data_IF_303041333089
#
_entry.id   IF_303041333089
#
_cell.length_a   1.000
_cell.length_b   1.000
_cell.length_c   1.000
_cell.angle_alpha   90.00
_cell.angle_beta   90.00
_cell.angle_gamma   90.00
#
_symmetry.space_group_name_H-M   'P 1'
#
loop_
_entity.id
_entity.type
_entity.pdbx_description
1 polymer ?
#
# COMPACT_ATOMS: atom_id res chain seq x y z
N UNK A 1 10.04 -64.97 -27.88
CA UNK A 1 8.90 -64.52 -27.21
C UNK A 1 9.36 -63.87 -25.99
N UNK A 2 8.93 -62.56 -25.23
CA UNK A 2 8.97 -61.76 -24.17
C UNK A 2 7.93 -62.51 -23.24
N UNK A 3 8.94 -62.61 -22.32
CA UNK A 3 7.78 -63.50 -21.19
C UNK A 3 6.61 -62.25 -20.53
N UNK A 4 5.75 -62.56 -20.41
CA UNK A 4 4.40 -61.71 -19.84
C UNK A 4 4.96 -61.39 -18.79
N UNK A 5 5.81 -61.32 -17.75
CA UNK A 5 6.00 -61.06 -16.66
C UNK A 5 6.86 -60.28 -16.76
N UNK A 6 8.34 -59.69 -17.72
CA UNK A 6 8.82 -58.57 -18.26
C UNK A 6 7.70 -57.91 -18.46
N UNK A 7 6.93 -58.50 -19.53
CA UNK A 7 5.92 -56.88 -20.15
C UNK A 7 4.75 -56.08 -18.82
N UNK A 8 4.70 -56.98 -17.69
CA UNK A 8 4.48 -56.89 -16.76
C UNK A 8 4.96 -55.83 -15.61
N UNK A 9 5.88 -56.12 -15.41
CA UNK A 9 7.04 -55.17 -14.55
C UNK A 9 7.39 -54.30 -15.56
N UNK A 10 7.54 -54.18 -16.69
CA UNK A 10 8.00 -52.70 -17.65
C UNK A 10 6.78 -51.59 -17.12
N UNK A 11 5.72 -51.92 -17.64
CA UNK A 11 4.28 -51.32 -17.14
C UNK A 11 4.23 -50.82 -16.26
N UNK A 12 4.57 -51.57 -15.12
CA UNK A 12 4.35 -51.51 -13.54
C UNK A 12 5.38 -49.91 -13.33
N UNK A 13 6.89 -50.22 -13.71
CA UNK A 13 7.90 -49.50 -13.49
C UNK A 13 7.48 -47.92 -14.53
N UNK A 14 6.70 -48.23 -15.87
CA UNK A 14 6.56 -47.29 -16.22
C UNK A 14 5.31 -46.13 -15.50
N UNK A 15 4.72 -46.93 -14.62
CA UNK A 15 3.44 -46.40 -14.06
C UNK A 15 4.12 -45.29 -13.26
N UNK A 16 4.99 -46.32 -11.90
CA UNK A 16 5.71 -45.82 -10.83
C UNK A 16 6.16 -44.12 -11.71
N UNK A 17 6.76 -44.27 -12.96
CA UNK A 17 7.78 -42.56 -13.36
C UNK A 17 6.83 -41.91 -13.42
N UNK A 18 5.72 -42.08 -13.90
CA UNK A 18 4.61 -41.16 -14.48
C UNK A 18 4.21 -40.35 -13.08
N UNK A 19 3.95 -40.70 -11.83
CA UNK A 19 3.52 -40.31 -10.59
C UNK A 19 4.48 -39.47 -10.06
N UNK A 20 5.42 -39.48 -10.52
CA UNK A 20 6.80 -38.85 -9.82
C UNK A 20 7.18 -37.53 -10.53
N UNK A 21 6.32 -37.30 -11.87
CA UNK A 21 7.39 -36.01 -12.79
C UNK A 21 5.81 -34.89 -12.82
N UNK A 22 4.99 -34.66 -12.08
CA UNK A 22 4.30 -33.82 -11.48
C UNK A 22 4.09 -33.10 -9.91
N UNK A 23 4.99 -32.70 -9.89
CA UNK A 23 5.38 -31.67 -8.93
C UNK A 23 5.93 -30.35 -9.26
N UNK A 24 5.27 -29.73 -10.34
CA UNK A 24 5.82 -28.28 -10.83
C UNK A 24 4.62 -27.33 -9.77
N UNK A 25 5.55 -27.22 -8.27
CA UNK A 25 5.02 -25.75 -7.35
C UNK A 25 4.92 -25.30 -8.06
N UNK A 26 3.69 -24.43 -8.62
CA UNK A 26 3.62 -23.10 -9.24
C UNK A 26 3.72 -22.39 -8.36
N UNK A 27 5.31 -21.65 -8.08
CA UNK A 27 5.88 -20.46 -7.47
C UNK A 27 4.93 -19.29 -7.48
N UNK A 28 3.57 -19.15 -6.87
CA UNK A 28 2.90 -18.01 -6.43
C UNK A 28 3.74 -17.19 -5.71
N UNK A 29 4.28 -16.11 -6.09
CA UNK A 29 5.02 -15.21 -5.35
C UNK A 29 4.07 -14.64 -4.59
N UNK A 30 4.26 -14.69 -3.33
CA UNK A 30 3.49 -13.70 -2.31
C UNK A 30 3.13 -12.17 -2.80
N UNK A 31 1.92 -12.24 -2.80
CA UNK A 31 1.36 -10.67 -2.85
C UNK A 31 1.76 -9.80 -2.00
N UNK A 32 1.32 -8.43 -2.39
CA UNK A 32 1.64 -7.13 -1.29
C UNK A 32 0.21 -7.18 -0.74
N UNK A 33 0.69 -6.64 0.72
CA UNK A 33 -0.32 -7.09 2.28
C UNK A 33 -0.75 -5.44 2.02
N UNK A 34 -2.01 -5.58 2.56
CA UNK A 34 -2.33 -4.27 3.36
C UNK A 34 -3.22 -4.32 4.59
N UNK A 35 -2.75 -4.01 5.57
CA UNK A 35 -3.45 -4.00 7.15
C UNK A 35 -3.87 -2.70 7.38
N UNK A 36 -4.73 -3.14 8.35
CA UNK A 36 -5.87 -2.08 8.88
C UNK A 36 -5.40 -2.54 10.23
N UNK A 37 -4.40 -1.49 10.71
CA UNK A 37 -3.98 -1.25 12.01
C UNK A 37 -4.89 -0.28 12.92
N UNK A 38 -5.26 -0.62 14.35
CA UNK A 38 -6.08 0.05 14.92
C UNK A 38 -5.49 1.03 16.01
N UNK A 39 -5.52 2.09 16.45
CA UNK A 39 -5.48 2.70 17.34
C UNK A 39 -6.66 4.06 18.04
N UNK A 40 -6.56 4.93 19.34
CA UNK A 40 -6.98 5.79 19.57
C UNK A 40 -6.64 6.74 19.49
N UNK A 41 -7.08 7.49 18.83
CA UNK A 41 -6.74 9.02 18.47
C UNK A 41 -6.63 9.76 20.09
N UNK A 42 -5.17 10.52 20.04
CA UNK A 42 -5.10 11.18 21.45
C UNK A 42 -6.20 12.94 21.26
N UNK A 43 -6.16 12.85 19.96
CA UNK A 43 -7.50 13.99 19.72
C UNK A 43 -8.09 14.23 20.20
N UNK A 44 -8.63 13.35 19.73
CA UNK A 44 -10.56 13.43 20.11
C UNK A 44 -11.10 12.27 21.19
N UNK A 45 -10.02 11.19 21.09
CA UNK A 45 -9.91 9.90 21.63
C UNK A 45 -11.24 8.96 20.78
N UNK A 46 -10.97 9.45 19.30
CA UNK A 46 -12.13 8.26 18.61
C UNK A 46 -10.81 6.83 18.49
N UNK A 47 -11.59 6.06 18.40
CA UNK A 47 -11.34 4.79 17.52
C UNK A 47 -11.23 5.29 16.37
N UNK A 48 -9.92 4.65 15.50
CA UNK A 48 -9.52 5.17 14.33
C UNK A 48 -8.80 3.45 13.95
N UNK A 49 -8.26 3.79 12.54
CA UNK A 49 -7.02 2.89 12.30
C UNK A 49 -6.57 3.57 10.69
N UNK A 50 -5.02 2.73 10.75
CA UNK A 50 -4.57 3.67 9.24
C UNK A 50 -4.03 2.14 8.97
N UNK A 51 -3.51 2.54 7.86
CA UNK A 51 -2.91 1.07 6.65
C UNK A 51 -1.64 1.25 7.03
N UNK A 52 -0.94 -0.05 7.19
CA UNK A 52 0.10 -0.31 6.74
C UNK A 52 0.25 -1.29 5.28
N UNK A 53 1.01 -0.87 4.56
CA UNK A 53 1.17 -1.50 3.38
C UNK A 53 2.63 -2.18 3.29
N UNK A 54 2.37 -3.93 3.37
CA UNK A 54 4.11 -4.68 3.09
C UNK A 54 4.23 -4.82 1.90
N UNK A 55 5.63 -4.61 1.25
CA UNK A 55 5.83 -4.83 -0.15
C UNK A 55 5.45 -6.65 -0.81
N UNK A 56 5.61 -6.72 -1.93
CA UNK A 56 5.79 -8.22 -2.54
C UNK A 56 7.15 -8.76 -1.54
N UNK A 57 6.85 -10.37 -1.43
CA UNK A 57 7.85 -10.93 -1.18
C UNK A 57 8.25 -10.39 0.42
N UNK A 58 7.66 -9.80 1.21
CA UNK A 58 8.14 -9.45 2.60
C UNK A 58 8.15 -10.10 3.35
N UNK A 59 7.65 -11.54 4.03
CA UNK A 59 7.71 -12.36 4.88
C UNK A 59 8.66 -13.98 4.03
N UNK A 60 9.02 -13.80 3.00
CA UNK A 60 10.06 -14.68 2.13
C UNK A 60 11.38 -13.68 2.19
N UNK A 61 11.50 -12.37 2.55
CA UNK A 61 12.58 -12.01 2.58
C UNK A 61 13.46 -11.42 3.99
N UNK A 62 13.52 -12.21 5.21
CA UNK A 62 13.70 -12.38 5.98
C UNK A 62 15.13 -11.32 6.94
N UNK A 63 16.05 -11.53 6.18
CA UNK A 63 17.42 -10.62 6.58
C UNK A 63 17.35 -9.33 5.80
N UNK A 64 16.24 -9.16 5.04
CA UNK A 64 16.19 -7.57 4.13
C UNK A 64 15.26 -7.03 5.62
N UNK A 65 16.07 -5.88 5.23
CA UNK A 65 15.58 -3.95 6.68
C UNK A 65 14.62 -3.59 4.83
N UNK A 66 13.65 -3.44 5.03
CA UNK A 66 12.66 -2.19 4.34
C UNK A 66 12.50 -0.89 4.82
N UNK A 67 12.91 0.09 3.59
CA UNK A 67 12.58 1.32 3.90
C UNK A 67 11.12 1.71 4.36
N UNK A 68 11.33 2.35 4.82
CA UNK A 68 9.87 2.81 5.88
C UNK A 68 9.23 4.47 4.58
N UNK A 69 8.25 4.27 3.97
CA UNK A 69 7.70 5.67 3.18
C UNK A 69 6.27 6.12 4.16
N UNK A 70 6.36 7.35 5.05
CA UNK A 70 4.84 7.55 5.18
C UNK A 70 4.27 8.57 4.07
N UNK A 71 3.33 8.50 4.16
CA UNK A 71 2.42 8.90 3.25
C UNK A 71 1.16 9.49 3.65
N UNK A 72 0.99 11.39 3.48
CA UNK A 72 0.11 11.94 3.93
C UNK A 72 -0.39 12.55 2.63
N UNK A 73 -2.03 12.10 2.58
CA UNK A 73 -2.93 12.66 1.99
C UNK A 73 -3.23 14.03 1.95
N UNK A 74 -4.03 14.33 0.78
CA UNK A 74 -4.72 16.14 0.70
C UNK A 74 -5.86 15.73 1.02
N UNK A 75 -6.35 17.20 0.90
CA UNK A 75 -7.69 17.05 1.71
C UNK A 75 -9.19 16.24 1.58
N UNK A 76 -8.97 16.29 0.25
CA UNK A 76 -9.90 15.24 -0.41
C UNK A 76 -10.56 13.54 0.71
N UNK A 77 -9.20 13.35 0.95
CA UNK A 77 -9.28 11.80 1.42
C UNK A 77 -9.39 11.98 3.03
N UNK A 78 -9.92 12.97 3.92
CA UNK A 78 -10.18 13.36 5.06
C UNK A 78 -10.74 11.90 5.63
N UNK A 79 -11.30 11.52 6.50
CA UNK A 79 -12.56 11.02 7.24
C UNK A 79 -12.29 10.64 8.51
N UNK A 80 -12.98 9.50 9.13
CA UNK A 80 -13.49 9.13 10.45
C UNK A 80 -12.47 7.99 11.08
N UNK A 81 -11.36 7.72 9.90
CA UNK A 81 -10.42 6.25 10.16
C UNK A 81 -11.22 5.05 10.39
N UNK A 82 -12.33 4.86 10.20
CA UNK A 82 -12.99 3.50 10.22
C UNK A 82 -13.69 3.36 9.06
N UNK A 83 -14.99 3.28 8.28
CA UNK A 83 -15.72 2.88 7.20
C UNK A 83 -15.03 4.10 6.08
N UNK A 84 -14.48 5.54 6.63
CA UNK A 84 -14.15 5.95 5.36
C UNK A 84 -12.16 5.94 4.95
N UNK A 85 -11.97 5.33 6.07
CA UNK A 85 -10.11 4.76 5.64
C UNK A 85 -9.92 4.74 4.01
N UNK A 86 -10.82 4.09 3.49
CA UNK A 86 -10.40 3.72 1.90
C UNK A 86 -10.48 4.59 0.97
N UNK A 87 -11.20 5.87 1.54
CA UNK A 87 -10.64 7.35 0.71
C UNK A 87 -9.31 7.42 0.35
N UNK A 88 -8.38 7.06 1.43
CA UNK A 88 -7.28 7.31 1.34
C UNK A 88 -6.16 6.27 0.42
N UNK A 89 -6.92 5.30 -0.52
CA UNK A 89 -6.38 4.54 -1.82
C UNK A 89 -6.96 5.37 -3.11
N UNK A 90 -7.65 6.45 -3.18
CA UNK A 90 -7.97 7.07 -4.28
C UNK A 90 -6.48 7.88 -4.93
N UNK A 91 -5.83 8.06 -4.21
CA UNK A 91 -4.80 8.61 -4.85
C UNK A 91 -3.27 7.96 -4.00
N UNK A 92 -1.91 8.89 -4.65
CA UNK A 92 -0.52 7.88 -4.12
C UNK A 92 0.03 7.44 -4.00
N UNK A 93 1.00 6.79 -3.55
CA UNK A 93 2.12 5.31 -3.34
C UNK A 93 1.31 4.50 -3.47
N UNK A 94 0.07 4.25 -2.48
CA UNK A 94 -0.42 3.47 -2.26
C UNK A 94 -1.75 2.92 -2.97
N UNK A 95 -2.27 3.76 -4.11
CA UNK A 95 -2.64 3.67 -4.93
C UNK A 95 -2.32 2.73 -5.81
N UNK A 96 -1.03 3.29 -6.39
CA UNK A 96 0.05 2.56 -7.06
C UNK A 96 0.85 1.38 -6.70
N UNK A 97 1.17 1.25 -5.57
CA UNK A 97 1.30 -0.50 -5.01
C UNK A 97 0.04 -1.54 -4.69
N UNK A 98 -0.67 -0.83 -4.38
CA UNK A 98 -2.10 -1.72 -3.90
C UNK A 98 -2.78 -1.69 -4.72
N UNK A 99 -3.49 -0.71 -5.73
CA UNK A 99 -4.50 -0.77 -6.46
C UNK A 99 -3.79 -1.65 -8.11
N UNK A 100 -2.83 -0.75 -8.43
CA UNK A 100 -2.34 -0.79 -9.36
C UNK A 100 -1.12 -1.58 -9.15
N UNK A 101 -1.20 -3.04 -8.66
CA UNK A 101 0.54 -3.79 -8.57
C UNK A 101 1.54 -3.11 -8.88
N UNK A 102 2.11 -1.38 -8.66
CA UNK A 102 3.12 -1.59 -9.06
C UNK A 102 4.24 -1.90 -7.79
N UNK A 103 5.12 -2.56 -8.24
CA UNK A 103 6.27 -2.98 -7.30
C UNK A 103 7.12 -1.84 -6.51
N UNK A 104 6.62 -1.55 -5.54
CA UNK A 104 7.22 -0.53 -4.36
C UNK A 104 7.80 -1.35 -3.22
N UNK A 105 9.04 -1.14 -3.39
CA UNK A 105 10.10 -1.83 -2.37
C UNK A 105 10.25 -1.20 -0.94
N UNK A 106 8.79 -0.81 -0.41
CA UNK A 106 9.04 -0.26 1.13
C UNK A 106 7.54 -0.60 1.81
N UNK A 107 8.39 -0.44 2.94
CA UNK A 107 6.74 -0.39 3.94
C UNK A 107 6.48 0.85 3.89
N UNK A 108 4.93 0.81 3.46
CA UNK A 108 4.37 2.41 3.68
C UNK A 108 3.08 2.52 5.18
N UNK A 109 3.22 3.32 5.53
CA UNK A 109 2.45 4.20 6.69
C UNK A 109 1.67 4.94 6.58
N UNK A 110 0.15 4.76 6.17
CA UNK A 110 -0.83 5.51 5.30
C UNK A 110 -1.35 5.87 6.42
N UNK A 111 -1.82 6.79 7.30
CA UNK A 111 -3.03 7.63 8.06
C UNK A 111 -4.02 8.06 7.41
N UNK A 112 -4.99 8.08 7.95
CA UNK A 112 -6.21 9.04 7.38
C UNK A 112 -6.34 10.51 8.45
N UNK A 113 -6.30 11.76 8.12
CA UNK A 113 -6.29 12.73 8.33
C UNK A 113 -7.69 13.53 9.17
N UNK A 114 -8.20 13.93 10.13
CA UNK A 114 -9.83 14.01 10.77
C UNK A 114 -10.47 15.00 10.03
N UNK A 115 -11.82 14.83 9.71
CA UNK A 115 -12.37 15.99 9.26
C UNK A 115 -12.39 17.41 9.78
N UNK A 116 -11.98 17.61 10.91
CA UNK A 116 -11.95 19.10 11.71
C UNK A 116 -12.57 19.96 11.13
N UNK A 117 -14.19 20.16 11.00
CA UNK A 117 -15.42 20.60 10.61
C UNK A 117 -15.23 21.17 8.79
N UNK A 118 -14.59 20.49 8.28
CA UNK A 118 -13.89 20.89 6.84
C UNK A 118 -15.53 20.03 6.08
N UNK A 119 -16.35 19.59 6.30
CA UNK A 119 -17.67 18.62 6.39
C UNK A 119 -18.79 19.91 6.47
N UNK A 120 -18.56 20.61 7.32
CA UNK A 120 -19.17 21.98 7.87
C UNK A 120 -19.24 22.49 6.65
N UNK A 121 -18.36 23.33 5.95
CA UNK A 121 -18.09 24.43 4.56
C UNK A 121 -18.72 24.09 3.48
N UNK A 122 -19.38 23.34 2.79
CA UNK A 122 -19.65 23.04 1.96
C UNK A 122 -18.84 22.93 0.72
N UNK A 123 -17.79 21.96 1.47
CA UNK A 123 -16.60 21.54 -0.01
C UNK A 123 -17.54 20.65 -0.90
N UNK A 124 -17.49 20.53 -2.17
CA UNK A 124 -18.40 19.74 -3.19
C UNK A 124 -17.49 18.59 -3.23
N UNK A 125 -15.84 18.50 -3.13
CA UNK A 125 -15.40 17.34 -2.72
C UNK A 125 -14.75 16.58 -2.19
N UNK A 126 -15.50 17.34 -0.75
CA UNK A 126 -15.77 16.45 0.91
C UNK A 126 -17.00 16.05 0.75
N UNK A 127 -17.73 17.09 1.03
CA UNK A 127 -19.69 16.46 0.54
C UNK A 127 -20.25 15.55 0.04
N UNK A 128 -19.90 15.75 -1.39
CA UNK A 128 -20.28 14.64 -2.25
C UNK A 128 -19.90 13.38 -2.76
N UNK A 129 -18.74 13.00 -1.89
CA UNK A 129 -18.05 11.99 -2.10
C UNK A 129 -19.21 10.52 -1.44
N UNK A 130 -18.56 9.75 -2.51
CA UNK A 130 -19.03 8.31 -2.64
C UNK A 130 -18.04 7.30 -2.36
N UNK A 131 -18.50 6.37 -1.83
CA UNK A 131 -17.51 4.85 -2.00
C UNK A 131 -17.24 4.38 -3.41
N UNK A 132 -17.89 4.89 -4.38
CA UNK A 132 -17.68 4.04 -5.68
C UNK A 132 -16.90 5.02 -6.64
N UNK A 133 -16.36 6.16 -5.72
CA UNK A 133 -14.95 6.89 -6.38
C UNK A 133 -13.22 6.14 -5.79
N UNK A 134 -14.09 5.43 -5.22
CA UNK A 134 -12.42 4.45 -4.45
C UNK A 134 -12.40 3.42 -5.71
N UNK A 135 -10.94 3.64 -6.38
CA UNK A 135 -10.50 2.19 -6.97
C UNK A 135 -10.49 1.26 -6.47
N UNK A 136 -11.28 -0.18 -7.34
CA UNK A 136 -11.11 -1.36 -6.98
C UNK A 136 -9.69 -1.57 -7.67
N UNK A 137 -8.99 -2.58 -6.68
CA UNK A 137 -7.86 -3.34 -6.90
C UNK A 137 -7.69 -4.29 -8.36
N UNK A 138 -6.69 -4.05 -9.11
CA UNK A 138 -6.57 -4.77 -10.47
C UNK A 138 -6.33 -6.01 -9.95
N UNK A 139 -6.93 -7.29 -10.88
CA UNK A 139 -6.55 -8.16 -10.43
C UNK A 139 -4.82 -8.87 -11.15
N UNK A 140 -4.77 -8.28 -12.30
CA UNK A 140 -3.40 -8.18 -12.83
C UNK A 140 -2.27 -7.27 -13.21
N UNK A 141 -1.27 -7.10 -13.08
CA UNK A 141 -0.38 -6.27 -13.44
C UNK A 141 -0.37 -4.79 -13.17
N UNK A 142 0.61 -3.84 -13.56
CA UNK A 142 0.47 -2.48 -13.99
C UNK A 142 -0.11 -2.30 -15.44
N UNK A 143 -1.04 -1.43 -15.33
CA UNK A 143 -1.60 -0.75 -16.45
C UNK A 143 -0.73 -0.01 -17.24
N UNK A 144 -0.46 -0.39 -18.51
CA UNK A 144 0.64 0.28 -19.62
C UNK A 144 0.14 2.38 -18.86
N UNK A 145 1.31 2.49 -18.93
CA UNK A 145 1.18 4.36 -18.71
C UNK A 145 1.11 5.07 -19.97
N UNK A 146 0.52 5.88 -20.29
CA UNK A 146 0.68 7.16 -21.68
C UNK A 146 1.96 6.97 -21.49
N UNK A 147 3.17 7.54 -22.62
CA UNK A 147 4.44 7.71 -22.96
C UNK A 147 4.50 8.93 -22.13
N UNK A 148 5.40 9.43 -21.57
CA UNK A 148 5.91 11.05 -21.12
C UNK A 148 5.37 11.90 -21.82
N UNK A 149 4.71 13.10 -21.66
CA UNK A 149 4.62 14.13 -22.41
C UNK A 149 6.27 14.74 -22.21
N UNK A 150 7.15 14.28 -23.19
CA UNK A 150 8.33 15.17 -23.42
C UNK A 150 8.42 16.76 -23.49
N UNK A 151 8.55 16.91 -22.38
CA UNK A 151 8.48 18.73 -22.14
C UNK A 151 9.69 19.29 -23.04
N UNK A 152 9.36 19.68 -24.02
CA UNK A 152 10.74 20.15 -24.96
C UNK A 152 11.37 21.80 -24.63
N UNK A 153 10.68 21.97 -23.46
CA UNK A 153 11.42 23.64 -22.95
C UNK A 153 12.30 22.58 -21.77
N UNK A 154 13.11 23.41 -21.33
CA UNK A 154 14.86 23.04 -20.33
C UNK A 154 13.65 23.78 -19.26
N UNK A 155 13.34 22.72 -18.24
CA UNK A 155 13.24 23.03 -17.02
C UNK A 155 13.97 23.90 -16.16
N UNK A 156 13.84 24.84 -16.17
CA UNK A 156 14.65 26.00 -15.12
C UNK A 156 14.44 26.07 -14.17
N UNK A 157 15.81 25.67 -13.33
CA UNK A 157 15.59 25.82 -11.68
C UNK A 157 14.94 26.95 -10.93
N UNK A 158 14.23 26.70 -9.94
CA UNK A 158 14.06 27.87 -9.12
C UNK A 158 15.36 28.10 -7.78
N UNK A 159 15.21 29.60 -7.74
CA UNK A 159 16.40 29.35 -6.11
C UNK A 159 15.57 29.12 -5.36
N UNK A 160 15.73 28.32 -4.13
CA UNK A 160 14.39 28.17 -2.71
C UNK A 160 14.55 29.72 -2.31
N UNK A 161 12.91 29.51 -2.09
CA UNK A 161 12.44 31.08 -1.19
C UNK A 161 13.00 30.57 -0.07
N UNK A 162 13.02 31.34 0.93
CA UNK A 162 12.99 31.65 1.97
C UNK A 162 11.63 30.88 2.59
N UNK A 163 12.07 30.00 3.86
CA UNK A 163 10.86 29.34 4.76
C UNK A 163 10.49 30.19 5.61
N UNK A 164 9.25 30.56 5.04
CA UNK A 164 8.36 31.73 6.54
C UNK A 164 8.67 31.42 7.31
N UNK A 165 8.98 32.86 8.55
CA UNK A 165 8.89 32.50 10.00
C UNK A 165 7.79 32.15 10.37
N UNK A 166 6.89 32.43 9.54
CA UNK A 166 5.13 32.03 10.17
C UNK A 166 4.67 31.54 8.88
N UNK A 167 4.61 30.17 8.67
CA UNK A 167 3.14 29.20 8.24
C UNK A 167 1.82 29.69 8.88
N UNK A 168 0.42 30.24 8.12
CA UNK A 168 -0.56 29.86 8.59
C UNK A 168 -1.14 28.88 8.59
N UNK A 169 -0.35 27.98 9.20
CA UNK A 169 -1.81 26.56 9.24
C UNK A 169 -2.85 26.62 9.65
N UNK A 170 -3.46 25.84 8.60
CA UNK A 170 -5.07 26.09 8.61
C UNK A 170 -5.30 25.13 10.15
N UNK A 171 -6.33 25.74 10.84
CA UNK A 171 -6.87 24.72 11.84
C UNK A 171 -7.11 23.25 11.55
N UNK A 172 -6.38 22.18 11.83
CA UNK A 172 -6.93 20.65 11.71
C UNK A 172 -6.16 20.43 10.58
N UNK A 173 -4.76 20.44 10.79
CA UNK A 173 -3.91 20.22 9.50
C UNK A 173 -3.46 18.98 10.37
N UNK A 174 -2.36 18.46 9.78
CA UNK A 174 -1.09 17.18 9.98
C UNK A 174 -0.82 17.38 11.08
N UNK A 175 -0.30 18.97 11.64
CA UNK A 175 0.40 19.40 13.06
C UNK A 175 -0.55 19.13 13.94
N UNK A 176 -2.07 19.20 14.00
CA UNK A 176 -3.09 18.62 14.65
C UNK A 176 -2.57 16.91 15.15
N UNK A 177 -2.51 16.06 14.35
CA UNK A 177 -2.27 15.00 14.65
C UNK A 177 -0.92 14.57 14.87
N UNK A 178 0.20 15.57 15.26
CA UNK A 178 1.63 14.98 15.32
C UNK A 178 1.66 13.75 16.12
N UNK A 179 1.43 13.60 17.31
CA UNK A 179 1.55 12.59 18.55
C UNK A 179 1.23 11.28 17.60
N UNK A 180 0.09 11.41 17.52
CA UNK A 180 -0.52 10.14 16.73
C UNK A 180 -0.01 9.64 15.45
N UNK A 181 0.77 10.23 14.60
CA UNK A 181 1.94 10.07 13.15
C UNK A 181 2.86 9.39 13.96
N UNK A 182 3.67 10.01 14.97
CA UNK A 182 5.09 9.92 15.56
C UNK A 182 4.70 7.73 16.48
N UNK A 183 3.17 7.99 17.12
CA UNK A 183 2.80 6.86 17.40
C UNK A 183 2.72 5.67 16.17
N UNK A 184 2.36 6.41 15.02
CA UNK A 184 2.42 4.87 13.95
C UNK A 184 3.27 4.63 13.47
N UNK A 185 4.09 5.50 13.13
CA UNK A 185 5.83 5.13 12.73
C UNK A 185 6.60 4.45 13.50
N UNK A 186 6.80 4.65 15.26
CA UNK A 186 7.54 3.97 15.99
C UNK A 186 6.87 2.89 16.39
N UNK A 187 5.36 2.41 16.10
CA UNK A 187 4.75 0.73 16.28
C UNK A 187 5.31 0.23 14.90
N UNK A 188 4.91 1.03 13.81
CA UNK A 188 5.73 0.28 12.49
C UNK A 188 7.20 0.07 12.48
N UNK A 189 8.47 0.74 13.02
CA UNK A 189 9.29 0.47 12.98
C UNK A 189 9.43 -0.56 14.32
N UNK A 190 9.15 -0.97 15.09
CA UNK A 190 9.20 -1.74 16.26
C UNK A 190 8.64 -3.08 16.05
N UNK A 191 7.66 -3.26 14.76
CA UNK A 191 6.69 -4.59 14.73
C UNK A 191 6.91 -4.97 13.84
N UNK A 192 7.41 -4.04 12.28
CA UNK A 192 8.06 -4.80 11.23
C UNK A 192 9.19 -4.78 10.89
N UNK A 193 10.15 -5.43 9.98
CA UNK A 193 11.28 -5.51 9.88
C UNK A 193 11.85 -4.53 8.31
N UNK A 194 11.68 -3.28 9.19
CA UNK A 194 12.11 -2.02 8.64
C UNK A 194 13.85 -1.71 8.78
N UNK A 195 14.65 -0.99 7.75
CA UNK A 195 15.43 0.01 8.33
C UNK A 195 15.11 1.26 9.18
N UNK A 196 16.08 1.23 9.61
CA UNK A 196 16.28 2.33 11.32
C UNK A 196 16.20 3.72 10.73
#
# INVERSE_FOLDING_TARGET
MLSINNLVKSVFFLLILIVTSCNSKIKISPEAQLLRIPYISKVDKSSRNYFVYLPKDYDQKQDKKWPVLVFLHGNGERGNGQNELDYVLIHGPLYEAWIQKRDLPFVMVVPQLHMFGRDTLGLGYIDNRVTDWIPKRLENGVPERSKDYIIKEQMIGAVSDKIPTKTNYFNGGWNAVETDLLAMIDKTLQVYNTDE
#
